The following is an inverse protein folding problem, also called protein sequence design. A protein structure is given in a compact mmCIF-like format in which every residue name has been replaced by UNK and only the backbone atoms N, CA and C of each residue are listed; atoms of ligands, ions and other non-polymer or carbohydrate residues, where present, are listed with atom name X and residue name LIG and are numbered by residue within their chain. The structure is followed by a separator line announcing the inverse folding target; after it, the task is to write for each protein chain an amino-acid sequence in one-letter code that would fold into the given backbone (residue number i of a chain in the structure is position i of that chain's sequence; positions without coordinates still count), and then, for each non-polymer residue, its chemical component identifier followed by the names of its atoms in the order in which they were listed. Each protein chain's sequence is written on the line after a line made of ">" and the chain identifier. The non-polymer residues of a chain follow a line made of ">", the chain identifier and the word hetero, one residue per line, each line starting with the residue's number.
data_IF_378890320418
#
_entry.id   IF_378890320418
#
_cell.length_a   1.000
_cell.length_b   1.000
_cell.length_c   1.000
_cell.angle_alpha   90.00
_cell.angle_beta   90.00
_cell.angle_gamma   90.00
#
_symmetry.space_group_name_H-M   'P 1'
#
loop_
_entity.id
_entity.type
_entity.pdbx_description
1 polymer ?
#
# COMPACT_ATOMS: atom_id res chain seq x y z
N UNK A 1 -9.58 -21.49 3.85
CA UNK A 1 -9.62 -22.46 5.54
C UNK A 1 -8.70 -22.93 6.02
N UNK A 2 -7.68 -22.04 6.70
CA UNK A 2 -6.56 -22.42 7.47
C UNK A 2 -6.71 -23.14 8.81
N UNK A 3 -6.05 -23.82 9.44
CA UNK A 3 -6.56 -24.09 10.60
C UNK A 3 -5.47 -23.78 11.82
N UNK A 4 -5.79 -24.01 12.66
CA UNK A 4 -4.99 -23.21 13.82
C UNK A 4 -4.05 -23.06 14.18
N UNK A 5 -3.29 -24.91 13.92
CA UNK A 5 -1.69 -24.96 13.65
C UNK A 5 -0.98 -24.20 12.94
N UNK A 6 -1.63 -23.78 11.68
CA UNK A 6 -1.08 -23.05 10.67
C UNK A 6 -0.74 -21.81 10.37
N UNK A 7 -1.59 -20.80 11.25
CA UNK A 7 -1.80 -19.47 11.97
C UNK A 7 -0.61 -18.93 12.59
N UNK A 8 0.36 -18.05 12.40
CA UNK A 8 1.00 -16.80 12.90
C UNK A 8 -0.01 -16.08 13.63
N UNK A 9 -0.30 -16.40 15.02
CA UNK A 9 -1.40 -15.47 16.03
C UNK A 9 -0.83 -14.37 16.43
N UNK A 10 0.63 -13.91 16.41
CA UNK A 10 1.09 -12.51 16.28
C UNK A 10 0.58 -11.82 14.85
N UNK A 11 0.80 -12.18 14.02
CA UNK A 11 0.51 -11.68 12.70
C UNK A 11 -1.28 -11.58 12.84
N UNK A 12 -2.24 -12.63 12.54
CA UNK A 12 -3.28 -12.84 12.54
C UNK A 12 -4.52 -11.33 13.74
N UNK A 13 -4.25 -11.40 15.31
CA UNK A 13 -4.32 -10.25 16.01
C UNK A 13 -4.14 -9.37 15.79
N UNK A 14 -2.43 -8.77 15.01
CA UNK A 14 -1.78 -7.56 14.58
C UNK A 14 -3.03 -7.24 13.47
N UNK A 15 -3.35 -7.90 12.40
CA UNK A 15 -4.13 -7.21 11.38
C UNK A 15 -5.73 -7.71 11.39
N UNK A 16 -6.35 -7.94 12.42
CA UNK A 16 -7.80 -8.33 12.88
C UNK A 16 -7.66 -7.64 14.11
N UNK A 17 -9.54 -7.40 14.00
CA UNK A 17 -10.16 -6.81 15.38
C UNK A 17 -11.09 -8.36 15.25
N UNK A 18 -10.65 -8.89 16.27
CA UNK A 18 -11.14 -10.24 17.09
C UNK A 18 -12.05 -9.91 18.10
N UNK A 19 -13.20 -10.24 18.09
CA UNK A 19 -13.88 -10.05 19.52
C UNK A 19 -13.21 -11.63 20.50
N UNK A 20 -12.26 -11.02 21.62
CA UNK A 20 -12.03 -12.51 22.16
C UNK A 20 -13.38 -13.06 23.00
N UNK A 21 -14.13 -12.96 23.47
CA UNK A 21 -14.85 -13.47 24.19
C UNK A 21 -15.35 -14.48 22.87
N UNK A 22 -15.96 -14.22 22.27
CA UNK A 22 -16.27 -15.39 21.41
C UNK A 22 -15.52 -15.91 20.87
N UNK A 23 -14.15 -15.71 20.80
CA UNK A 23 -13.12 -16.26 20.40
C UNK A 23 -12.63 -17.51 21.45
N UNK A 24 -12.61 -17.28 22.30
CA UNK A 24 -12.52 -18.17 23.78
C UNK A 24 -13.36 -19.21 23.79
N UNK A 25 -14.92 -18.64 23.40
CA UNK A 25 -15.85 -19.50 23.77
C UNK A 25 -15.66 -20.64 22.82
N UNK A 26 -15.37 -19.66 21.48
CA UNK A 26 -15.08 -21.05 20.55
C UNK A 26 -13.91 -22.31 20.89
N UNK A 27 -12.59 -21.50 21.18
CA UNK A 27 -11.31 -22.84 21.69
C UNK A 27 -12.33 -23.61 22.84
N UNK A 28 -13.10 -22.80 23.82
CA UNK A 28 -13.86 -23.87 24.80
C UNK A 28 -14.61 -25.04 24.45
N UNK A 29 -15.44 -24.71 23.46
CA UNK A 29 -16.01 -25.39 22.90
C UNK A 29 -15.62 -27.06 22.87
N UNK A 30 -14.10 -26.91 22.07
CA UNK A 30 -13.06 -27.84 21.93
C UNK A 30 -12.09 -28.37 22.75
N UNK A 31 -11.86 -27.63 23.80
CA UNK A 31 -11.11 -27.48 25.04
C UNK A 31 -11.84 -27.11 26.29
N UNK A 32 -12.74 -27.98 26.71
CA UNK A 32 -13.68 -27.45 27.58
C UNK A 32 -12.84 -27.00 29.02
N UNK A 33 -11.52 -27.07 29.44
CA UNK A 33 -10.54 -26.27 30.57
C UNK A 33 -9.17 -25.14 29.62
N UNK A 34 -9.97 -24.78 28.59
CA UNK A 34 -8.89 -23.65 27.85
C UNK A 34 -8.30 -22.40 28.90
N UNK A 35 -9.54 -22.24 29.73
CA UNK A 35 -9.48 -20.97 30.58
C UNK A 35 -8.85 -21.44 32.05
N UNK A 36 -9.03 -22.14 32.26
CA UNK A 36 -7.88 -23.38 33.43
C UNK A 36 -6.77 -23.22 33.31
N UNK A 37 -6.37 -23.80 32.05
CA UNK A 37 -5.04 -24.13 31.47
C UNK A 37 -4.24 -23.10 31.21
N UNK A 38 -5.01 -21.80 30.70
CA UNK A 38 -4.14 -20.62 30.30
C UNK A 38 -3.67 -19.91 31.28
N UNK A 39 -4.56 -19.94 32.37
CA UNK A 39 -4.16 -19.32 33.72
C UNK A 39 -3.48 -19.96 34.68
N UNK A 40 -3.22 -21.66 34.51
CA UNK A 40 -1.82 -22.41 35.37
C UNK A 40 -0.71 -22.10 34.54
N UNK A 41 -1.05 -21.72 33.17
CA UNK A 41 0.19 -21.48 32.38
C UNK A 41 0.82 -20.04 32.60
N UNK A 42 -0.21 -19.34 33.23
CA UNK A 42 0.44 -17.95 33.61
C UNK A 42 -0.22 -16.91 32.35
N UNK A 43 -1.18 -16.97 31.53
CA UNK A 43 -2.10 -15.96 30.59
C UNK A 43 -2.74 -15.58 30.86
N UNK A 44 -3.45 -13.89 31.02
CA UNK A 44 -4.37 -13.68 30.93
C UNK A 44 -5.09 -13.15 29.70
N UNK A 45 -5.70 -14.16 29.48
CA UNK A 45 -7.56 -14.01 28.88
C UNK A 45 -7.96 -12.88 28.90
N UNK A 46 -8.35 -11.82 29.41
CA UNK A 46 -8.63 -10.56 29.17
C UNK A 46 -7.85 -9.90 28.20
N UNK A 47 -6.17 -10.13 28.12
CA UNK A 47 -4.94 -9.69 27.13
C UNK A 47 -5.17 -10.21 26.06
N UNK A 48 -5.29 -9.37 24.54
CA UNK A 48 -4.72 -10.01 23.15
C UNK A 48 -3.60 -10.70 23.27
N UNK A 49 -2.62 -9.69 23.76
CA UNK A 49 -1.22 -10.29 23.55
C UNK A 49 -1.07 -11.77 24.10
N UNK A 50 -1.92 -12.07 25.35
CA UNK A 50 -1.44 -13.22 25.95
C UNK A 50 -2.58 -14.18 25.52
N UNK A 51 -3.77 -13.68 24.64
CA UNK A 51 -4.70 -15.05 24.08
C UNK A 51 -3.60 -15.13 22.79
N UNK A 52 -3.09 -14.64 22.29
CA UNK A 52 -2.13 -14.91 21.05
C UNK A 52 -0.91 -15.90 21.30
N UNK A 53 -0.24 -15.50 23.19
CA UNK A 53 0.94 -16.01 23.47
C UNK A 53 0.60 -17.57 23.82
N UNK A 54 -0.47 -17.98 24.41
CA UNK A 54 -1.69 -18.45 25.00
C UNK A 54 -1.15 -20.04 23.50
N UNK A 55 -1.86 -19.36 22.55
CA UNK A 55 -2.32 -20.06 21.19
C UNK A 55 -1.37 -20.53 20.34
N UNK A 56 0.38 -19.82 20.32
CA UNK A 56 1.37 -20.19 20.43
C UNK A 56 1.62 -21.13 21.24
N UNK A 57 1.88 -21.14 22.72
CA UNK A 57 1.78 -21.81 23.60
C UNK A 57 1.46 -23.55 23.30
N UNK A 58 -0.10 -23.81 22.50
CA UNK A 58 -0.63 -24.69 22.35
C UNK A 58 0.14 -24.71 21.18
N UNK A 59 0.49 -24.46 20.31
CA UNK A 59 1.04 -24.74 18.90
C UNK A 59 2.30 -25.58 19.14
N UNK A 60 3.08 -25.44 20.17
CA UNK A 60 4.60 -25.32 20.43
C UNK A 60 4.26 -27.05 21.39
N UNK A 61 2.53 -27.52 21.83
CA UNK A 61 2.29 -28.40 22.12
C UNK A 61 2.18 -29.32 21.03
N UNK A 62 1.37 -28.92 20.31
CA UNK A 62 0.75 -29.79 19.00
C UNK A 62 2.23 -30.03 17.92
N UNK A 63 3.15 -29.41 17.82
CA UNK A 63 4.46 -29.27 17.41
C UNK A 63 5.04 -29.89 17.45
N UNK A 64 4.94 -30.13 19.07
CA UNK A 64 6.37 -31.10 19.72
C UNK A 64 6.49 -32.43 19.81
N UNK A 65 7.33 -33.30 19.34
CA UNK A 65 7.52 -34.68 18.78
C UNK A 65 7.21 -35.38 20.49
N UNK A 66 7.25 -34.67 21.75
CA UNK A 66 7.17 -35.44 23.19
C UNK A 66 5.60 -34.53 23.54
N UNK A 67 4.59 -33.77 22.36
CA UNK A 67 3.55 -33.52 22.99
C UNK A 67 4.23 -32.19 24.68
N UNK A 68 3.24 -33.00 25.63
CA UNK A 68 2.80 -31.85 26.60
C UNK A 68 4.50 -32.83 27.48
N UNK A 69 4.58 -33.42 27.32
CA UNK A 69 5.93 -34.01 28.42
C UNK A 69 7.39 -33.35 27.93
N UNK A 70 7.40 -32.65 26.91
CA UNK A 70 8.47 -31.85 26.82
C UNK A 70 8.40 -30.68 28.25
N UNK A 71 7.37 -31.11 28.96
CA UNK A 71 7.88 -29.94 30.18
C UNK A 71 7.67 -28.17 29.81
N UNK A 72 6.29 -27.87 29.87
CA UNK A 72 5.56 -26.33 29.22
C UNK A 72 5.81 -25.91 30.92
N UNK A 73 5.50 -24.61 30.82
CA UNK A 73 5.46 -23.30 31.69
C UNK A 73 3.78 -23.82 32.41
N UNK A 74 3.92 -23.89 33.60
CA UNK A 74 2.80 -24.13 35.17
C UNK A 74 2.13 -25.53 35.05
N UNK A 75 3.13 -26.45 34.20
CA UNK A 75 2.99 -27.91 34.41
C UNK A 75 4.45 -29.05 34.65
N UNK A 76 5.05 -27.46 35.05
CA UNK A 76 6.47 -28.75 35.47
C UNK A 76 7.06 -29.92 36.61
N UNK A 77 6.14 -28.86 37.40
CA UNK A 77 6.11 -30.06 38.81
C UNK A 77 5.04 -30.83 38.68
N UNK A 78 5.12 -32.44 39.31
CA UNK A 78 3.86 -33.17 39.91
C UNK A 78 2.96 -32.63 40.84
N UNK A 79 3.32 -31.48 41.70
CA UNK A 79 2.43 -30.96 42.63
C UNK A 79 1.59 -29.82 41.94
N UNK A 80 2.13 -29.46 40.48
CA UNK A 80 0.87 -28.57 39.69
C UNK A 80 0.12 -29.13 38.81
N UNK A 81 0.41 -30.26 38.80
CA UNK A 81 -0.43 -31.09 37.76
C UNK A 81 -1.21 -31.69 38.70
N UNK A 82 -1.02 -32.55 40.01
CA UNK A 82 -1.90 -33.03 40.92
C UNK A 82 -3.18 -32.10 41.46
N UNK A 83 -2.47 -30.54 41.79
CA UNK A 83 -3.33 -29.83 42.22
C UNK A 83 -4.49 -29.67 40.87
N UNK A 84 -4.05 -29.50 39.61
CA UNK A 84 -5.42 -29.26 38.75
C UNK A 84 -5.78 -29.91 38.10
N UNK A 85 -5.62 -31.37 38.65
CA UNK A 85 -5.95 -32.60 38.79
C UNK A 85 -7.12 -32.75 39.99
N UNK A 86 -6.99 -32.21 40.60
CA UNK A 86 -8.08 -32.17 41.87
C UNK A 86 -8.77 -31.35 41.77
N UNK A 87 -8.49 -30.17 41.31
CA UNK A 87 -9.58 -28.74 41.12
C UNK A 87 -10.35 -29.40 39.71
N UNK A 88 -10.26 -30.25 38.70
CA UNK A 88 -10.84 -30.03 37.72
C UNK A 88 -11.06 -31.66 37.01
N UNK A 89 -10.75 -32.85 38.17
CA UNK A 89 -11.10 -34.23 38.06
C UNK A 89 -12.33 -34.61 37.20
N UNK A 90 -13.19 -34.29 37.24
CA UNK A 90 -14.58 -35.03 36.92
C UNK A 90 -14.67 -34.48 35.21
N UNK A 91 -13.96 -33.30 35.04
CA UNK A 91 -13.81 -33.02 33.60
C UNK A 91 -12.94 -33.48 32.79
N UNK A 92 -11.56 -33.77 33.38
CA UNK A 92 -10.85 -34.62 33.07
C UNK A 92 -10.92 -35.82 32.82
N UNK A 93 -11.62 -36.46 33.47
CA UNK A 93 -12.12 -37.63 33.77
C UNK A 93 -13.10 -38.31 32.72
N UNK A 94 -13.97 -37.16 32.42
CA UNK A 94 -15.35 -37.46 31.78
C UNK A 94 -14.87 -37.18 30.16
N UNK A 95 -13.47 -36.48 30.28
CA UNK A 95 -13.69 -36.18 28.70
C UNK A 95 -12.47 -37.71 28.33
N UNK A 96 -11.80 -38.27 29.24
CA UNK A 96 -10.50 -39.18 29.02
C UNK A 96 -11.57 -40.60 28.64
N UNK A 97 -12.48 -40.51 29.20
CA UNK A 97 -13.98 -41.49 29.11
C UNK A 97 -14.66 -41.83 27.83
N UNK A 98 -14.87 -40.62 27.14
CA UNK A 98 -15.23 -40.35 25.86
C UNK A 98 -14.57 -40.40 24.83
N UNK A 99 -13.44 -40.19 24.79
CA UNK A 99 -11.85 -40.41 24.61
C UNK A 99 -11.93 -41.74 24.13
N UNK A 100 -11.25 -42.54 25.46
CA UNK A 100 -11.46 -43.97 25.02
C UNK A 100 -12.37 -44.90 24.65
N UNK A 101 -13.59 -44.24 24.99
CA UNK A 101 -14.55 -44.98 23.87
C UNK A 101 -14.61 -44.59 22.39
N UNK A 102 -13.93 -43.61 22.20
CA UNK A 102 -14.01 -43.29 20.73
C UNK A 102 -12.45 -43.97 20.19
N UNK A 103 -11.79 -44.97 21.04
CA UNK A 103 -10.43 -45.80 20.36
C UNK A 103 -11.36 -47.27 20.72
N UNK A 104 -12.57 -46.91 20.57
CA UNK A 104 -13.14 -48.75 20.72
C UNK A 104 -12.98 -49.41 22.53
N UNK A 105 -12.12 -48.59 23.63
CA UNK A 105 -12.21 -49.55 24.42
C UNK A 105 -12.71 -48.42 26.37
N UNK A 106 -12.78 -49.06 27.21
CA UNK A 106 -12.85 -48.53 28.52
C UNK A 106 -11.64 -47.89 29.01
N UNK A 107 -12.31 -46.93 29.76
CA UNK A 107 -11.20 -45.78 30.42
C UNK A 107 -10.24 -46.72 31.15
N UNK A 108 -10.65 -47.52 31.79
CA UNK A 108 -9.28 -48.61 32.64
C UNK A 108 -8.62 -49.77 31.21
N UNK A 109 -9.14 -49.72 30.86
CA UNK A 109 -8.39 -50.49 29.50
C UNK A 109 -7.33 -49.17 28.88
N UNK A 110 -7.75 -48.51 28.73
CA UNK A 110 -6.98 -47.23 28.39
C UNK A 110 -5.71 -46.39 29.21
N UNK A 111 -6.19 -46.36 30.94
CA UNK A 111 -5.22 -46.03 31.36
C UNK A 111 -3.64 -47.32 32.16
N UNK A 112 -4.24 -48.04 31.62
CA UNK A 112 -3.64 -49.71 31.73
C UNK A 112 -2.67 -49.52 31.02
N UNK A 113 -2.67 -48.70 29.98
CA UNK A 113 -1.23 -48.58 29.04
C UNK A 113 -0.69 -47.38 29.44
N UNK A 114 -0.35 -46.38 29.86
CA UNK A 114 0.56 -45.74 30.82
C UNK A 114 1.96 -46.49 31.13
N UNK A 115 3.04 -45.93 30.16
CA UNK A 115 3.68 -46.54 30.57
C UNK A 115 5.03 -45.86 31.43
N UNK A 116 4.83 -44.51 31.76
CA UNK A 116 5.78 -42.86 32.40
C UNK A 116 5.35 -43.45 33.86
N UNK A 117 4.32 -43.78 34.44
CA UNK A 117 4.93 -44.08 35.97
C UNK A 117 4.91 -45.08 36.41
N UNK A 118 5.11 -46.53 35.98
CA UNK A 118 5.17 -47.52 36.88
C UNK A 118 3.79 -48.37 36.35
N UNK A 119 3.76 -49.33 37.28
CA UNK A 119 2.08 -50.12 37.19
C UNK A 119 1.22 -49.10 38.18
N UNK A 120 0.17 -48.53 37.21
CA UNK A 120 -1.08 -48.12 37.90
C UNK A 120 -1.58 -47.99 38.85
N UNK A 121 -1.59 -49.31 39.18
CA UNK A 121 -2.16 -49.95 40.27
C UNK A 121 -1.14 -49.79 41.70
N UNK A 122 -0.13 -49.84 41.16
CA UNK A 122 1.01 -49.87 42.51
C UNK A 122 1.03 -48.08 42.97
N UNK A 123 0.90 -47.32 41.89
CA UNK A 123 1.09 -46.02 41.96
C UNK A 123 -0.65 -45.65 42.65
N UNK A 124 -1.17 -45.56 42.40
CA UNK A 124 -2.43 -45.82 43.27
C UNK A 124 -2.55 -45.91 44.88
N UNK A 125 -1.30 -47.43 44.73
CA UNK A 125 -1.57 -47.92 46.65
C UNK A 125 -0.35 -47.31 46.58
N UNK A 126 0.40 -46.74 46.62
CA UNK A 126 1.98 -46.60 47.03
C UNK A 126 1.85 -45.12 46.92
N UNK A 127 1.60 -44.44 46.09
CA UNK A 127 1.75 -42.85 45.99
C UNK A 127 0.69 -41.92 45.89
N UNK A 128 -0.75 -42.33 46.42
CA UNK A 128 -1.66 -41.61 46.22
C UNK A 128 -2.47 -40.97 44.80
N UNK A 129 -1.52 -42.41 43.54
CA UNK A 129 -1.83 -42.35 42.20
C UNK A 129 -1.17 -40.60 41.62
N UNK A 130 0.02 -40.42 42.04
CA UNK A 130 0.29 -38.99 41.78
C UNK A 130 1.17 -39.08 40.27
N UNK A 131 1.57 -40.14 40.00
CA UNK A 131 2.12 -39.92 39.02
C UNK A 131 0.89 -40.63 37.70
N UNK A 132 -0.20 -41.22 38.27
CA UNK A 132 -1.37 -41.39 37.33
C UNK A 132 -2.09 -40.15 37.28
N UNK A 133 -2.04 -38.39 38.23
CA UNK A 133 -3.14 -37.58 37.85
C UNK A 133 -2.01 -37.35 36.95
N UNK A 134 -0.33 -36.88 36.86
CA UNK A 134 0.13 -36.29 36.04
C UNK A 134 -0.27 -36.94 34.42
N UNK A 135 0.13 -38.02 34.24
CA UNK A 135 -0.47 -38.41 33.26
C UNK A 135 -1.67 -37.91 32.05
N UNK A 136 -2.57 -38.30 33.08
CA UNK A 136 -4.36 -38.12 33.37
C UNK A 136 -4.37 -36.98 32.90
N UNK A 137 -3.46 -35.72 33.11
CA UNK A 137 -3.60 -34.08 32.74
C UNK A 137 -2.75 -33.93 31.58
N UNK A 138 -1.81 -34.49 31.14
CA UNK A 138 -1.00 -34.45 30.23
C UNK A 138 -1.84 -35.03 29.05
N UNK A 139 -2.48 -36.37 28.93
CA UNK A 139 -3.12 -36.68 27.80
C UNK A 139 -4.40 -35.92 27.71
N UNK A 140 -4.72 -35.21 29.10
CA UNK A 140 -6.23 -34.46 28.54
C UNK A 140 -5.45 -33.36 27.69
N UNK A 141 -4.40 -32.65 27.90
CA UNK A 141 -3.90 -30.94 27.43
C UNK A 141 -3.50 -31.36 26.20
N UNK A 142 -3.31 -32.29 25.85
CA UNK A 142 -2.31 -32.52 24.90
C UNK A 142 -3.34 -32.81 24.12
N UNK A 143 -4.32 -34.39 23.71
CA UNK A 143 -5.39 -34.16 23.24
C UNK A 143 -6.50 -33.03 22.48
N UNK A 144 -6.64 -32.07 24.14
CA UNK A 144 -7.33 -31.09 23.50
C UNK A 144 -6.99 -30.08 22.91
N UNK A 145 -5.76 -30.29 22.83
CA UNK A 145 -4.68 -28.87 22.22
C UNK A 145 -5.03 -29.35 20.34
N UNK A 146 -4.49 -31.47 20.73
CA UNK A 146 -4.64 -32.11 18.90
C UNK A 146 -5.93 -32.05 18.50
N UNK A 147 -7.22 -31.95 19.08
CA UNK A 147 -8.12 -31.61 18.58
C UNK A 147 -8.82 -29.69 18.52
N UNK A 148 -8.57 -29.23 19.54
CA UNK A 148 -8.39 -27.75 18.60
C UNK A 148 -7.85 -27.25 17.69
N UNK A 149 -6.74 -27.53 17.47
CA UNK A 149 -5.66 -27.07 16.24
C UNK A 149 -6.08 -28.09 14.67
N UNK A 150 -6.22 -29.30 15.06
CA UNK A 150 -6.85 -29.78 13.99
C UNK A 150 -8.27 -29.64 13.88
N UNK A 151 -9.27 -29.63 14.77
CA UNK A 151 -10.54 -29.14 14.40
C UNK A 151 -11.09 -27.56 14.18
N UNK A 152 -10.40 -27.20 14.49
CA UNK A 152 -11.12 -25.65 14.36
C UNK A 152 -10.24 -24.89 13.05
N UNK A 153 -11.22 -24.22 12.80
CA UNK A 153 -10.68 -23.22 11.47
C UNK A 153 -10.56 -21.56 11.61
N UNK A 154 -9.53 -20.90 11.32
CA UNK A 154 -9.88 -19.86 11.75
C UNK A 154 -10.66 -18.75 11.02
N UNK A 155 -11.49 -19.43 10.17
CA UNK A 155 -12.87 -19.03 9.70
C UNK A 155 -14.16 -19.37 10.12
N UNK A 156 -13.68 -19.89 11.33
CA UNK A 156 -14.93 -20.47 12.37
C UNK A 156 -15.19 -19.37 13.46
N UNK A 157 -13.99 -18.20 13.19
CA UNK A 157 -14.24 -16.98 14.19
C UNK A 157 -14.87 -15.86 13.55
N UNK A 158 -15.33 -14.77 14.21
CA UNK A 158 -15.84 -13.62 13.82
C UNK A 158 -14.96 -12.75 14.07
N UNK A 159 -14.21 -12.15 13.17
CA UNK A 159 -12.67 -11.15 12.89
C UNK A 159 -12.88 -10.08 11.55
N UNK A 160 -12.38 -9.01 12.01
CA UNK A 160 -12.35 -8.22 10.71
C UNK A 160 -11.27 -8.06 10.40
N UNK A 161 -10.71 -7.52 8.87
CA UNK A 161 -9.80 -6.89 9.24
C UNK A 161 -9.14 -5.64 9.21
N UNK A 162 -8.60 -5.04 10.19
CA UNK A 162 -8.25 -3.86 10.24
C UNK A 162 -8.39 -2.77 9.22
N UNK A 163 -7.69 -3.54 7.99
CA UNK A 163 -7.92 -2.45 6.30
C UNK A 163 -9.41 -2.74 6.51
N UNK A 164 -9.76 -3.70 6.28
CA UNK A 164 -11.34 -3.05 5.79
C UNK A 164 -12.18 -2.53 6.69
N UNK A 165 -12.02 -2.48 8.23
CA UNK A 165 -12.54 -1.41 8.49
C UNK A 165 -11.95 0.07 8.60
N UNK A 166 -10.91 0.51 7.74
CA UNK A 166 -10.43 1.43 7.74
C UNK A 166 -11.06 1.96 6.50
N UNK A 167 -11.24 1.13 5.55
CA UNK A 167 -11.73 1.42 4.05
C UNK A 167 -13.28 1.66 4.60
N UNK A 168 -13.80 0.87 5.49
CA UNK A 168 -15.20 0.79 5.46
C UNK A 168 -15.48 2.31 6.39
N UNK A 169 -14.64 3.03 7.27
CA UNK A 169 -14.98 3.88 8.17
C UNK A 169 -14.52 5.26 7.09
N UNK A 170 -13.31 5.32 6.47
CA UNK A 170 -12.85 6.06 5.60
C UNK A 170 -14.41 6.56 4.46
N UNK A 171 -14.88 5.57 3.83
CA UNK A 171 -15.69 5.36 2.89
C UNK A 171 -17.01 6.13 3.78
N UNK A 172 -17.53 5.89 4.90
CA UNK A 172 -18.47 7.18 5.37
C UNK A 172 -18.13 7.99 5.90
N UNK A 173 -16.73 8.33 6.07
CA UNK A 173 -16.41 9.82 6.15
C UNK A 173 -16.49 10.57 5.11
N UNK A 174 -16.08 10.13 4.17
CA UNK A 174 -16.20 10.91 2.60
C UNK A 174 -17.78 11.26 2.36
N UNK A 175 -18.36 9.76 2.65
CA UNK A 175 -19.66 10.77 2.19
C UNK A 175 -20.59 11.58 3.31
N UNK A 176 -19.75 11.74 4.70
CA UNK A 176 -20.49 12.66 5.54
C UNK A 176 -19.60 14.13 4.96
N UNK A 177 -18.51 13.97 4.44
CA UNK A 177 -17.91 15.38 3.91
C UNK A 177 -18.58 15.62 2.97
N UNK A 178 -18.95 14.87 1.81
CA UNK A 178 -20.22 15.12 0.95
C UNK A 178 -21.36 15.93 0.91
N UNK A 179 -21.70 15.31 1.67
CA UNK A 179 -22.99 15.60 2.71
C UNK A 179 -23.13 16.94 3.75
N UNK A 180 -22.13 17.66 4.13
CA UNK A 180 -22.12 18.58 5.02
C UNK A 180 -21.95 18.34 6.33
N UNK A 181 -22.16 16.84 7.06
CA UNK A 181 -21.93 16.53 8.01
C UNK A 181 -20.66 16.78 9.11
N UNK A 182 -20.32 18.18 9.02
CA UNK A 182 -18.54 18.82 9.77
C UNK A 182 -18.91 18.08 11.56
N UNK A 183 -20.04 18.17 11.85
CA UNK A 183 -19.94 18.22 13.50
C UNK A 183 -19.32 16.44 13.69
N UNK A 184 -19.73 15.39 13.10
CA UNK A 184 -19.63 14.58 13.11
C UNK A 184 -18.13 13.77 12.95
N UNK A 185 -17.60 14.33 11.56
CA UNK A 185 -16.72 13.96 11.22
C UNK A 185 -15.60 14.91 11.95
N UNK A 186 -15.75 16.06 12.63
CA UNK A 186 -14.91 16.68 13.63
C UNK A 186 -14.78 15.94 14.79
N UNK A 187 -15.55 15.49 15.46
CA UNK A 187 -15.95 15.02 16.66
C UNK A 187 -14.97 13.77 16.18
N UNK A 188 -14.47 12.94 15.06
CA UNK A 188 -14.16 11.79 14.90
C UNK A 188 -12.74 12.53 14.58
N UNK A 189 -12.61 13.21 13.97
CA UNK A 189 -10.47 13.78 13.59
C UNK A 189 -10.14 13.98 14.77
N UNK A 190 -11.07 14.77 16.03
CA UNK A 190 -10.23 14.96 17.50
C UNK A 190 -10.22 14.07 18.52
N UNK A 191 -11.28 12.77 18.04
CA UNK A 191 -10.98 11.77 18.81
C UNK A 191 -9.68 11.21 18.86
N UNK A 192 -9.90 10.40 19.69
CA UNK A 192 -8.55 8.85 19.22
C UNK A 192 -8.91 7.34 18.72
N UNK A 193 -10.15 7.78 18.12
CA UNK A 193 -10.45 6.64 17.16
C UNK A 193 -9.97 5.94 16.25
N UNK A 194 -8.97 7.02 15.18
CA UNK A 194 -8.07 6.48 14.30
C UNK A 194 -6.79 5.99 14.52
N UNK A 195 -6.73 5.36 15.33
CA UNK A 195 -5.56 4.52 16.06
C UNK A 195 -4.78 3.86 14.66
N UNK A 196 -5.92 3.19 13.40
CA UNK A 196 -5.65 2.04 12.52
C UNK A 196 -5.38 3.27 11.16
N UNK A 197 -5.67 4.27 11.38
CA UNK A 197 -5.51 5.61 9.77
C UNK A 197 -4.05 5.72 9.97
N UNK A 198 -3.49 5.79 8.18
CA UNK A 198 -1.99 6.09 8.06
C UNK A 198 -2.15 8.08 7.95
N UNK A 199 -1.24 8.48 7.43
CA UNK A 199 -1.31 9.57 7.18
C UNK A 199 -1.54 10.45 5.37
N UNK A 200 -1.67 8.87 4.76
CA UNK A 200 -1.87 8.55 3.42
C UNK A 200 -3.94 8.74 3.78
N UNK A 201 -4.44 7.86 4.74
CA UNK A 201 -6.31 8.32 4.65
C UNK A 201 -6.54 9.80 5.23
N UNK A 202 -5.82 10.13 5.81
CA UNK A 202 -6.18 11.03 5.69
C UNK A 202 -5.59 12.33 4.68
N UNK A 203 -4.67 12.37 4.34
CA UNK A 203 -4.20 12.98 3.14
C UNK A 203 -5.93 12.70 2.03
N UNK A 204 -6.24 11.39 1.44
CA UNK A 204 -7.39 11.21 0.80
C UNK A 204 -8.85 12.17 1.67
N UNK A 205 -8.73 12.09 2.76
CA UNK A 205 -10.39 12.73 3.43
C UNK A 205 -9.88 13.98 3.26
N UNK A 206 -8.92 14.87 3.15
CA UNK A 206 -8.18 16.22 3.04
C UNK A 206 -8.74 16.47 1.55
N UNK A 207 -8.24 15.49 0.84
CA UNK A 207 -8.53 16.08 -0.80
C UNK A 207 -10.03 15.87 -1.26
N UNK A 208 -10.78 14.61 -0.30
CA UNK A 208 -12.47 15.00 -0.58
C UNK A 208 -12.94 16.46 0.26
N UNK A 209 -12.43 16.68 1.19
CA UNK A 209 -13.08 17.56 2.10
C UNK A 209 -12.37 19.17 0.95
N UNK A 210 -11.55 19.18 -0.55
CA UNK A 210 -10.94 20.51 -0.81
C UNK A 210 -12.00 20.13 -2.20
N UNK A 211 -11.89 18.78 -2.61
CA UNK A 211 -13.28 18.61 -3.62
C UNK A 211 -14.37 19.15 -3.43
N UNK A 212 -14.99 19.10 -2.28
CA UNK A 212 -16.20 19.62 -1.69
C UNK A 212 -16.35 20.90 -1.28
N UNK A 213 -15.26 21.33 -1.50
CA UNK A 213 -15.28 22.72 -0.70
C UNK A 213 -15.67 23.35 0.66
N UNK A 214 -15.12 22.16 1.01
CA UNK A 214 -15.55 22.32 2.66
C UNK A 214 -13.91 22.54 3.73
N UNK A 215 -14.33 24.15 3.69
CA UNK A 215 -13.26 24.45 4.12
C UNK A 215 -12.41 24.14 5.78
N UNK A 216 -14.30 24.02 6.38
CA UNK A 216 -13.79 23.63 8.17
C UNK A 216 -13.54 22.23 8.40
N UNK A 217 -13.56 21.14 7.52
CA UNK A 217 -12.67 19.73 7.71
C UNK A 217 -11.37 19.77 7.13
N UNK A 218 -11.26 20.69 5.71
CA UNK A 218 -10.13 20.67 5.35
C UNK A 218 -9.41 21.71 6.33
N UNK A 219 -9.55 22.50 6.85
CA UNK A 219 -8.68 23.49 7.82
C UNK A 219 -8.25 22.60 9.39
N UNK A 220 -9.44 21.91 9.78
CA UNK A 220 -8.99 20.96 10.78
C UNK A 220 -8.43 19.76 10.84
N UNK A 221 -8.18 19.04 9.59
CA UNK A 221 -7.17 17.98 9.40
C UNK A 221 -5.98 18.45 8.97
N UNK A 222 -5.81 19.81 8.68
CA UNK A 222 -4.36 20.39 8.53
C UNK A 222 -3.57 20.90 9.70
N UNK A 223 -4.35 21.25 10.91
CA UNK A 223 -4.05 21.52 12.41
C UNK A 223 -4.22 20.81 12.81
N UNK A 224 -4.45 19.21 12.60
CA UNK A 224 -4.55 18.23 13.54
C UNK A 224 -3.09 17.74 13.48
N UNK A 225 -2.25 17.56 13.16
CA UNK A 225 -0.96 17.04 13.04
C UNK A 225 -1.37 15.74 12.41
N UNK A 226 -2.16 15.45 12.15
CA UNK A 226 -2.57 13.75 11.21
C UNK A 226 -1.86 13.47 10.04
N UNK A 227 -1.70 14.78 9.42
CA UNK A 227 -0.92 14.69 7.95
C UNK A 227 0.30 15.54 8.08
N UNK A 228 1.44 14.37 7.69
CA UNK A 228 2.50 15.19 7.66
C UNK A 228 3.00 16.44 6.96
N UNK A 229 3.39 17.49 7.80
CA UNK A 229 3.95 18.54 7.74
C UNK A 229 4.63 18.73 5.96
N UNK A 230 5.51 17.89 5.87
CA UNK A 230 5.60 17.75 4.61
C UNK A 230 5.21 17.61 3.30
N UNK A 231 4.53 16.49 3.29
CA UNK A 231 3.24 16.22 1.98
C UNK A 231 2.50 17.20 2.28
N UNK A 232 2.58 17.97 3.57
CA UNK A 232 0.82 18.75 3.11
C UNK A 232 1.25 20.22 2.28
N UNK A 233 2.74 20.76 2.50
CA UNK A 233 3.27 21.80 1.74
C UNK A 233 3.71 21.26 0.10
N UNK A 234 4.00 20.08 0.04
CA UNK A 234 3.90 19.40 -1.55
C UNK A 234 2.16 19.88 -2.15
N UNK A 235 1.21 19.40 -1.21
CA UNK A 235 -0.11 18.86 -1.64
C UNK A 235 0.04 20.70 -2.09
N UNK A 236 -0.08 21.21 -1.24
CA UNK A 236 -0.22 23.04 -1.16
C UNK A 236 0.72 23.33 -2.15
N UNK A 237 1.76 23.35 -2.84
CA UNK A 237 3.14 23.99 -4.01
C UNK A 237 2.14 23.39 -5.19
N UNK A 238 1.62 22.27 -4.99
CA UNK A 238 1.48 21.48 -6.55
C UNK A 238 0.26 22.41 -7.23
N UNK A 239 -1.07 22.31 -6.31
CA UNK A 239 -2.28 23.65 -6.00
C UNK A 239 -1.59 25.09 -6.91
N UNK A 240 -0.84 25.42 -5.75
CA UNK A 240 -0.22 26.68 -6.17
C UNK A 240 0.12 26.61 -7.69
N UNK A 241 0.68 25.72 -8.19
CA UNK A 241 1.28 25.28 -9.63
C UNK A 241 0.44 25.12 -10.60
N UNK A 242 -0.76 24.33 -10.37
CA UNK A 242 -1.89 23.97 -11.34
C UNK A 242 -2.19 25.58 -11.17
N UNK A 243 -2.60 26.10 -10.06
CA UNK A 243 -3.34 27.59 -10.30
C UNK A 243 -2.70 28.31 -11.12
N UNK A 244 -1.06 28.41 -11.06
CA UNK A 244 -0.47 29.20 -12.01
C UNK A 244 -0.31 29.21 -13.04
N UNK A 245 -0.15 27.85 -13.45
CA UNK A 245 -0.45 26.95 -14.78
C UNK A 245 -1.58 27.50 -15.43
N UNK A 246 -2.64 27.55 -14.92
CA UNK A 246 -3.95 27.52 -15.76
C UNK A 246 -4.14 29.50 -15.76
N UNK A 247 -3.55 29.97 -14.86
CA UNK A 247 -3.72 31.54 -15.01
C UNK A 247 -3.08 31.82 -16.41
N UNK A 248 -1.57 31.54 -16.26
CA UNK A 248 -0.85 31.94 -17.69
C UNK A 248 -1.66 31.39 -18.84
N UNK A 249 -1.56 29.74 -18.99
CA UNK A 249 -2.40 29.71 -20.06
C UNK A 249 -3.57 30.35 -20.31
N UNK A 250 -4.50 30.69 -19.53
CA UNK A 250 -5.58 31.54 -19.96
C UNK A 250 -5.42 32.88 -20.26
N UNK A 251 -3.85 33.47 -19.31
CA UNK A 251 -3.50 34.72 -19.61
C UNK A 251 -3.15 35.22 -21.30
N UNK A 252 -2.84 34.14 -21.91
CA UNK A 252 -2.51 34.14 -23.67
C UNK A 252 -3.48 34.62 -24.68
N UNK A 253 -2.68 35.40 -25.20
CA UNK A 253 -3.61 36.47 -26.38
C UNK A 253 -4.08 34.85 -27.49
N UNK A 254 -5.01 35.71 -28.14
CA UNK A 254 -5.76 34.84 -29.27
C UNK A 254 -4.70 34.20 -30.05
N UNK A 255 -3.87 34.92 -30.73
CA UNK A 255 -2.68 34.36 -31.43
C UNK A 255 -2.12 32.96 -30.29
N UNK A 256 -1.55 33.72 -29.14
CA UNK A 256 -0.74 32.81 -28.45
C UNK A 256 -1.30 31.53 -28.07
N UNK A 257 -2.44 31.50 -28.13
CA UNK A 257 -3.11 30.49 -27.17
C UNK A 257 -3.42 28.96 -28.69
N UNK A 258 -3.37 29.68 -29.76
CA UNK A 258 -3.38 29.00 -30.73
C UNK A 258 -2.28 27.80 -31.24
N UNK A 259 -1.33 28.82 -30.81
CA UNK A 259 0.10 28.53 -31.04
C UNK A 259 0.21 27.30 -30.08
N UNK A 260 -0.23 27.42 -28.96
CA UNK A 260 -0.25 26.45 -27.48
C UNK A 260 -1.21 25.27 -27.84
N UNK A 261 -2.33 25.27 -28.79
CA UNK A 261 -3.03 24.56 -28.84
C UNK A 261 -2.56 23.49 -29.65
N UNK A 262 -2.02 24.06 -30.95
CA UNK A 262 -1.19 23.03 -32.04
C UNK A 262 0.30 22.83 -31.35
N UNK A 263 0.84 22.79 -30.31
CA UNK A 263 1.92 22.29 -30.05
C UNK A 263 1.53 21.54 -28.70
N UNK A 264 0.74 21.44 -28.31
CA UNK A 264 -0.26 20.59 -27.01
C UNK A 264 -1.03 19.22 -27.74
N UNK A 265 -1.46 19.64 -29.20
CA UNK A 265 -1.79 18.27 -29.55
C UNK A 265 -0.98 17.73 -30.62
N UNK A 266 0.58 18.34 -30.63
CA UNK A 266 1.44 17.76 -31.35
C UNK A 266 2.43 17.34 -29.70
N UNK A 267 2.03 17.23 -28.57
CA UNK A 267 2.30 16.75 -27.55
C UNK A 267 1.75 15.47 -26.87
N UNK A 268 0.27 15.67 -27.26
CA UNK A 268 -0.51 14.09 -27.10
C UNK A 268 -0.88 13.28 -27.74
N UNK A 269 0.23 13.74 -29.53
CA UNK A 269 0.15 13.06 -30.46
C UNK A 269 1.25 11.91 -30.70
N UNK A 270 2.43 12.49 -29.63
CA UNK A 270 3.86 11.25 -28.81
C UNK A 270 3.16 10.73 -27.67
N UNK A 271 2.84 11.09 -27.42
CA UNK A 271 2.29 9.95 -25.90
C UNK A 271 1.44 8.82 -26.05
N UNK A 272 -0.02 9.13 -26.99
CA UNK A 272 -0.27 8.37 -27.29
C UNK A 272 0.21 7.29 -28.89
N UNK A 273 1.41 7.24 -29.16
CA UNK A 273 1.36 6.80 -30.88
C UNK A 273 2.69 6.21 -30.04
N UNK A 274 3.41 6.59 -29.41
CA UNK A 274 4.96 6.07 -29.41
C UNK A 274 6.11 6.39 -30.43
N UNK A 275 5.78 7.93 -31.49
CA UNK A 275 5.83 7.98 -32.98
C UNK A 275 6.80 9.36 -32.60
N UNK A 276 8.26 8.76 -32.62
CA UNK A 276 9.32 10.23 -32.76
C UNK A 276 9.24 11.39 -33.93
N UNK A 277 7.92 11.17 -34.61
CA UNK A 277 7.92 12.27 -36.54
C UNK A 277 7.21 12.64 -36.12
N UNK A 278 7.14 13.94 -34.71
CA UNK A 278 6.22 14.38 -34.58
C UNK A 278 7.09 16.38 -34.77
N UNK A 279 6.49 17.35 -35.45
CA UNK A 279 7.72 18.33 -35.91
C UNK A 279 6.54 19.21 -36.01
N UNK A 280 6.64 20.65 -35.56
CA UNK A 280 6.71 21.81 -35.66
C UNK A 280 6.88 22.71 -36.68
N UNK A 281 6.35 23.27 -38.25
CA UNK A 281 7.27 24.10 -38.23
C UNK A 281 7.09 25.28 -37.78
N UNK A 282 8.50 26.18 -37.76
CA UNK A 282 8.41 27.80 -37.09
C UNK A 282 8.21 28.69 -38.31
N UNK A 283 9.20 28.50 -39.43
CA UNK A 283 9.62 29.61 -39.90
C UNK A 283 9.80 28.76 -41.27
N UNK A 284 9.37 29.15 -42.46
CA UNK A 284 9.98 29.22 -44.34
C UNK A 284 10.87 30.42 -44.08
N UNK A 285 12.13 29.93 -44.79
CA UNK A 285 12.72 31.26 -45.17
C UNK A 285 13.02 31.02 -46.84
N UNK A 286 13.02 31.89 -47.18
CA UNK A 286 12.95 31.96 -49.06
C UNK A 286 14.36 32.97 -49.37
N UNK A 287 15.49 32.35 -50.09
CA UNK A 287 16.16 33.75 -50.17
C UNK A 287 15.53 34.49 -51.43
N UNK A 288 15.44 35.52 -51.24
CA UNK A 288 14.64 36.56 -51.88
C UNK A 288 16.04 37.21 -53.23
N UNK A 289 17.29 36.71 -53.49
CA UNK A 289 17.98 36.96 -54.02
C UNK A 289 18.49 36.20 -55.32
N UNK A 290 17.85 34.85 -54.71
CA UNK A 290 18.77 33.76 -55.68
C UNK A 290 17.39 32.95 -56.07
N UNK A 291 16.01 32.71 -54.99
CA UNK A 291 14.92 32.33 -55.45
C UNK A 291 15.04 30.60 -55.62
N UNK A 292 16.51 30.01 -55.71
CA UNK A 292 17.20 28.71 -55.68
C UNK A 292 16.99 28.19 -54.42
N UNK A 293 16.97 28.66 -53.21
CA UNK A 293 17.69 28.17 -52.01
C UNK A 293 16.12 28.30 -50.88
N UNK A 294 15.28 27.46 -50.29
CA UNK A 294 14.47 27.45 -49.16
C UNK A 294 14.64 26.64 -47.63
N UNK A 295 15.35 27.39 -47.15
CA UNK A 295 15.04 26.79 -45.58
C UNK A 295 13.87 26.96 -44.60
N UNK A 296 13.86 25.53 -43.87
CA UNK A 296 12.59 25.39 -43.07
C UNK A 296 13.23 25.83 -41.82
N UNK A 297 12.67 26.09 -40.88
CA UNK A 297 13.14 25.93 -39.56
C UNK A 297 11.64 25.40 -38.88
N UNK A 298 12.12 24.12 -38.23
CA UNK A 298 11.28 22.87 -37.41
C UNK A 298 11.88 22.77 -36.37
N UNK A 299 10.82 22.29 -35.28
CA UNK A 299 11.02 21.84 -33.90
C UNK A 299 10.43 20.47 -33.84
N UNK A 300 11.35 19.17 -33.53
CA UNK A 300 10.96 18.27 -33.12
C UNK A 300 11.01 18.10 -31.83
N UNK A 301 10.00 17.07 -31.51
CA UNK A 301 9.29 16.86 -30.22
C UNK A 301 9.49 15.42 -30.06
N UNK A 302 10.32 15.05 -29.02
CA UNK A 302 10.39 13.96 -28.45
C UNK A 302 10.39 13.60 -26.86
N UNK A 303 9.71 12.34 -26.58
CA UNK A 303 9.29 11.99 -25.12
C UNK A 303 9.68 10.68 -25.07
N UNK A 304 10.63 10.80 -23.44
CA UNK A 304 10.79 9.62 -23.00
C UNK A 304 10.99 9.78 -21.35
N UNK A 305 10.38 8.58 -21.29
CA UNK A 305 10.63 8.78 -19.01
C UNK A 305 10.02 9.77 -18.46
N UNK A 306 8.94 10.53 -18.78
CA UNK A 306 8.66 11.89 -18.53
C UNK A 306 9.41 13.01 -18.73
N UNK A 307 9.74 12.86 -19.41
CA UNK A 307 10.81 14.30 -20.35
C UNK A 307 10.68 14.81 -21.82
N UNK A 308 10.06 15.24 -22.13
CA UNK A 308 10.27 16.03 -23.05
C UNK A 308 11.19 16.74 -23.65
N UNK A 309 11.88 16.37 -25.42
CA UNK A 309 12.68 16.69 -25.74
C UNK A 309 12.64 18.13 -27.41
N UNK A 310 12.94 19.00 -27.12
CA UNK A 310 12.95 20.12 -28.20
C UNK A 310 14.24 20.18 -28.93
N UNK A 311 14.55 19.63 -30.36
CA UNK A 311 14.91 19.40 -31.17
C UNK A 311 14.68 20.60 -32.50
N UNK A 312 15.29 21.88 -32.46
CA UNK A 312 15.58 22.75 -33.19
C UNK A 312 16.41 22.76 -34.37
N UNK A 313 15.59 22.77 -35.21
CA UNK A 313 16.48 22.31 -37.05
C UNK A 313 16.24 23.44 -38.10
N UNK A 314 17.25 23.48 -38.80
CA UNK A 314 17.08 23.97 -40.24
C UNK A 314 17.24 22.72 -41.24
N UNK A 315 16.54 23.32 -42.13
CA UNK A 315 16.79 21.78 -43.23
C UNK A 315 16.80 22.85 -44.47
N UNK A 316 17.43 22.42 -45.13
CA UNK A 316 17.97 23.23 -46.61
C UNK A 316 17.91 22.39 -48.17
N UNK A 317 16.71 23.08 -48.83
CA UNK A 317 15.74 22.12 -49.57
C UNK A 317 17.09 23.08 -51.24
N UNK A 318 17.06 22.15 -52.30
CA UNK A 318 17.22 22.53 -53.54
C UNK A 318 16.19 22.75 -54.40
N UNK A 319 15.90 24.35 -55.26
CA UNK A 319 15.04 23.95 -55.93
C UNK A 319 14.14 22.97 -56.52
N UNK A 320 12.53 23.26 -56.29
CA UNK A 320 11.06 22.40 -56.74
C UNK A 320 11.01 21.00 -56.37
N UNK A 321 12.28 20.04 -56.25
CA UNK A 321 12.43 19.30 -55.82
C UNK A 321 12.27 18.92 -54.34
N UNK A 322 11.32 18.50 -54.03
CA UNK A 322 11.30 18.02 -52.14
C UNK A 322 12.39 17.69 -51.85
N UNK A 323 13.93 17.17 -52.27
CA UNK A 323 14.86 17.08 -51.63
C UNK A 323 15.81 17.50 -50.58
N UNK A 324 15.71 16.80 -49.63
CA UNK A 324 16.40 17.46 -48.20
C UNK A 324 17.84 17.40 -48.54
N UNK A 325 18.99 18.39 -48.76
CA UNK A 325 20.27 18.48 -49.21
C UNK A 325 20.58 18.21 -47.83
N UNK A 326 20.26 19.01 -46.98
CA UNK A 326 21.38 19.98 -45.50
C UNK A 326 20.47 19.55 -44.63
N UNK A 327 21.01 18.87 -43.20
CA UNK A 327 19.90 19.44 -41.97
C UNK A 327 21.07 19.94 -41.04
N UNK A 328 20.82 20.79 -39.96
CA UNK A 328 21.56 21.86 -39.11
C UNK A 328 21.19 21.37 -37.86
N UNK A 329 21.10 20.99 -36.77
CA UNK A 329 20.39 21.53 -35.31
C UNK A 329 20.94 22.54 -34.96
N UNK A 330 20.00 23.46 -34.63
CA UNK A 330 20.38 25.05 -34.24
C UNK A 330 20.38 25.04 -32.46
N UNK A 331 19.28 24.02 -32.00
CA UNK A 331 19.53 24.11 -30.65
C UNK A 331 18.94 22.58 -29.96
N UNK A 332 19.05 22.22 -29.04
CA UNK A 332 18.22 20.85 -28.74
C UNK A 332 18.13 21.47 -26.45
N UNK A 333 16.46 20.93 -26.48
CA UNK A 333 16.69 21.21 -24.97
C UNK A 333 16.01 19.99 -24.44
N UNK A 334 16.03 20.16 -22.74
CA UNK A 334 15.46 18.85 -22.15
C UNK A 334 14.34 19.92 -21.34
N UNK A 335 12.67 19.40 -20.89
CA UNK A 335 12.17 19.74 -20.20
C UNK A 335 12.00 18.87 -19.43
N UNK A 336 12.31 18.53 -18.42
CA UNK A 336 12.02 17.44 -17.36
C UNK A 336 10.43 17.49 -16.52
N UNK A 337 9.44 16.60 -16.48
CA UNK A 337 8.50 16.60 -15.44
C UNK A 337 8.64 17.54 -14.32
N UNK A 338 7.97 18.62 -14.16
CA UNK A 338 7.77 18.64 -12.65
C UNK A 338 7.09 17.83 -12.11
N UNK A 339 7.33 17.07 -11.15
CA UNK A 339 6.70 15.94 -10.09
C UNK A 339 5.42 16.37 -9.44
N UNK A 340 5.66 18.07 -8.84
CA UNK A 340 4.48 18.84 -8.51
C UNK A 340 3.19 19.38 -9.57
N UNK A 341 3.48 18.53 -10.28
CA UNK A 341 1.86 18.59 -11.44
C UNK A 341 1.61 17.21 -11.96
N UNK A 342 0.03 17.43 -11.67
CA UNK A 342 -0.88 16.61 -11.96
C UNK A 342 -0.49 15.89 -13.48
N UNK A 343 -0.55 14.37 -12.93
CA UNK A 343 -0.45 13.35 -14.25
C UNK A 343 -1.84 13.98 -16.09
N UNK A 344 -2.83 14.47 -14.94
CA UNK A 344 -3.99 14.54 -15.85
C UNK A 344 -3.53 16.08 -16.34
N UNK A 345 -2.71 16.94 -15.92
CA UNK A 345 -2.40 18.27 -16.59
C UNK A 345 -0.97 18.56 -17.22
N UNK A 346 0.11 17.39 -17.01
CA UNK A 346 1.16 17.08 -17.77
C UNK A 346 1.47 17.59 -18.92
N UNK A 347 -0.15 17.28 -19.91
CA UNK A 347 0.87 17.70 -21.22
C UNK A 347 0.32 19.23 -21.29
N UNK A 348 -0.57 19.85 -20.99
CA UNK A 348 -0.86 21.63 -20.74
C UNK A 348 0.75 22.31 -20.30
N UNK A 349 1.59 21.35 -19.31
CA UNK A 349 2.37 22.04 -18.56
C UNK A 349 3.55 21.25 -19.10
N UNK A 350 3.81 20.42 -20.30
CA UNK A 350 5.18 20.51 -21.34
C UNK A 350 4.79 21.23 -22.44
N UNK A 351 3.19 21.58 -22.85
CA UNK A 351 2.58 22.31 -23.83
C UNK A 351 3.16 23.74 -23.27
N UNK A 352 2.91 24.51 -22.29
CA UNK A 352 3.44 25.73 -21.53
C UNK A 352 4.80 25.78 -21.87
N UNK A 353 5.65 24.69 -21.36
CA UNK A 353 7.44 25.15 -21.12
C UNK A 353 7.75 25.52 -22.66
N UNK A 354 7.15 24.07 -23.63
CA UNK A 354 7.66 24.06 -25.13
C UNK A 354 7.21 25.60 -26.14
N UNK A 355 6.57 26.12 -25.92
CA UNK A 355 5.91 27.53 -26.24
C UNK A 355 6.71 28.37 -25.57
N UNK A 356 7.13 28.64 -24.43
CA UNK A 356 8.29 29.63 -23.92
C UNK A 356 9.29 30.00 -24.57
N UNK A 357 9.74 28.06 -24.81
CA UNK A 357 10.93 28.21 -25.66
C UNK A 357 10.41 28.20 -27.11
N UNK A 358 9.77 27.73 -27.61
CA UNK A 358 9.32 28.16 -29.02
C UNK A 358 9.26 29.58 -29.46
N UNK A 359 8.58 30.13 -28.36
CA UNK A 359 8.70 31.89 -28.66
C UNK A 359 10.13 32.41 -28.39
N UNK A 360 10.74 32.49 -27.23
CA UNK A 360 12.20 33.13 -26.94
C UNK A 360 12.93 32.77 -28.16
N UNK A 361 13.20 31.38 -28.66
CA UNK A 361 13.73 31.32 -30.03
C UNK A 361 13.24 31.94 -31.13
N UNK A 362 11.95 32.10 -31.48
CA UNK A 362 11.77 33.02 -32.47
C UNK A 362 11.84 34.34 -32.49
N UNK A 363 12.00 35.06 -31.51
CA UNK A 363 12.25 36.27 -30.69
C UNK A 363 14.05 36.54 -31.33
N UNK A 364 14.26 35.13 -30.79
CA UNK A 364 16.25 35.68 -31.16
C UNK A 364 16.42 35.64 -32.52
N UNK A 365 15.80 34.63 -33.17
CA UNK A 365 16.06 34.31 -34.84
C UNK A 365 16.05 35.59 -35.77
N UNK A 366 14.50 36.27 -35.23
CA UNK A 366 14.00 37.18 -36.01
C UNK A 366 15.08 38.90 -35.96
N UNK A 367 16.02 39.05 -35.14
CA UNK A 367 17.20 39.63 -34.67
C UNK A 367 18.34 39.44 -35.22
N UNK A 368 18.51 37.72 -35.68
CA UNK A 368 19.92 37.42 -36.34
C UNK A 368 19.89 37.17 -37.67
N UNK A 369 18.63 36.40 -38.65
CA UNK A 369 18.16 36.10 -39.14
C UNK A 369 17.64 37.31 -40.56
N UNK A 370 18.03 38.60 -40.36
CA UNK A 370 18.08 39.41 -40.85
C UNK A 370 19.46 40.44 -41.45
N UNK A 371 20.29 40.06 -40.57
CA UNK A 371 21.95 40.85 -40.32
C UNK A 371 23.33 39.79 -41.29
N UNK A 372 23.54 38.57 -40.75
CA UNK A 372 24.58 37.81 -41.32
C UNK A 372 24.27 36.83 -42.24
N UNK A 373 23.27 36.04 -42.46
CA UNK A 373 23.19 35.11 -43.16
C UNK A 373 23.54 35.95 -44.69
N UNK A 374 23.46 36.65 -45.37
CA UNK A 374 23.36 37.84 -46.37
C UNK A 374 25.12 37.77 -46.50
N UNK A 375 25.58 37.96 -45.84
CA UNK A 375 27.40 38.21 -46.25
C UNK A 375 28.46 36.85 -46.07
N UNK A 376 28.23 35.70 -45.07
CA UNK A 376 29.23 34.77 -45.00
C UNK A 376 28.93 33.54 -46.52
N UNK A 377 27.39 33.37 -46.46
CA UNK A 377 27.15 32.89 -47.60
C UNK A 377 27.58 32.80 -49.10
N UNK A 378 27.53 34.21 -49.28
CA UNK A 378 27.99 34.63 -50.59
C UNK A 378 29.22 34.89 -50.84
N UNK A 379 30.39 34.73 -49.87
CA UNK A 379 31.83 34.16 -50.25
C UNK A 379 32.45 33.20 -50.24
N UNK A 380 31.75 32.04 -49.69
CA UNK A 380 31.96 30.59 -49.43
C UNK A 380 31.72 30.26 -51.34
N UNK A 381 30.37 30.27 -51.88
CA UNK A 381 30.24 29.98 -53.03
C UNK A 381 31.11 30.83 -54.32
N UNK A 382 31.47 31.99 -53.93
CA UNK A 382 32.46 32.78 -54.82
C UNK A 382 33.93 32.16 -54.70
N UNK A 383 34.45 31.20 -53.61
CA UNK A 383 35.36 30.77 -53.68
C UNK A 383 36.19 29.33 -54.43
N UNK A 384 35.19 28.51 -54.55
CA UNK A 384 34.79 27.34 -55.55
C UNK A 384 34.40 27.35 -56.52
N UNK A 385 33.72 28.45 -57.21
CA UNK A 385 33.91 28.12 -58.73
C UNK A 385 35.35 29.53 -59.26
#
# INVERSE_FOLDING_TARGET
>A
MAYLYEIDFDEFFEKNEVDLDSFIQACENNFPLFREVANQAGFDLEDKDDVAGFMRYLQDIYKSPNGMSAGFGGFVYYTETNNFFEDNAEKIVDYLKDFSYGLGEDLDTFVSKFKNGGDYIEDALLNDGTHLKNDLVWVYIENSTYNLMDSVSIDDFEYKSILELVEEKKDELKEKIENGENEEVLAWINGDEHKYFTSEDFEELFENAQECNNEEIAEELRSSGLISSDHFNEIINQKIKMKTLEENIHSMTGKEWKEFLEIRDAIKLIDRNGCNDNSMLLANCIDKNTREFRSEIKVDFEYYNATLFLTFRELFYKDNENDEIKEEILKELEIEKDYEIDSKKLDDYFAYEAFKEIKSFKEAINIKDYTMIKEEKINRHRRNM
#
